data_IF_678806842406
#
_entry.id   IF_678806842406
#
_cell.length_a   1.000
_cell.length_b   1.000
_cell.length_c   1.000
_cell.angle_alpha   90.00
_cell.angle_beta   90.00
_cell.angle_gamma   90.00
#
_symmetry.space_group_name_H-M   'P 1'
#
loop_
_entity.id
_entity.type
_entity.pdbx_description
1 polymer ?
#
# COMPACT_ATOMS: atom_id res chain seq x y z
N UNK A 1 11.81 -5.22 -17.23
CA UNK A 1 11.15 -6.01 -16.64
C UNK A 1 11.35 -5.44 -15.13
N UNK A 2 9.53 -5.75 -14.68
CA UNK A 2 9.71 -4.35 -13.23
C UNK A 2 10.17 -5.94 -12.41
N UNK A 3 10.87 -5.23 -11.09
CA UNK A 3 11.42 -5.95 -10.31
C UNK A 3 10.40 -6.49 -9.42
N UNK A 4 10.89 -7.47 -9.01
CA UNK A 4 9.32 -8.37 -7.59
C UNK A 4 9.98 -8.86 -6.41
N UNK A 5 9.31 -8.78 -6.34
CA UNK A 5 9.36 -8.97 -4.55
C UNK A 5 10.17 -10.36 -4.45
N UNK A 6 10.34 -11.34 -5.28
CA UNK A 6 10.90 -12.62 -5.04
C UNK A 6 12.37 -12.40 -5.68
N UNK A 7 12.54 -11.18 -6.32
CA UNK A 7 13.93 -11.05 -6.45
C UNK A 7 14.75 -10.15 -5.70
N UNK A 8 13.63 -9.24 -4.50
CA UNK A 8 14.38 -8.47 -3.55
C UNK A 8 14.87 -9.77 -2.38
N UNK A 9 13.93 -11.23 -2.46
CA UNK A 9 14.02 -11.95 -1.58
C UNK A 9 15.58 -12.72 -1.64
N UNK A 10 15.86 -13.20 -2.87
CA UNK A 10 16.94 -13.60 -3.46
C UNK A 10 18.05 -12.82 -3.48
N UNK A 11 17.90 -11.67 -3.89
CA UNK A 11 19.14 -10.38 -3.19
C UNK A 11 19.51 -10.32 -1.83
N UNK A 12 18.23 -10.15 -0.97
CA UNK A 12 18.73 -9.92 0.49
C UNK A 12 18.82 -11.30 1.20
N UNK A 13 19.08 -12.65 0.56
CA UNK A 13 19.35 -14.03 0.95
C UNK A 13 17.91 -13.95 2.03
N UNK A 14 17.07 -14.10 2.16
CA UNK A 14 15.72 -14.41 3.00
C UNK A 14 14.52 -14.61 2.20
N UNK A 15 13.21 -15.58 3.12
CA UNK A 15 12.40 -15.95 2.53
C UNK A 15 11.48 -14.83 2.07
N UNK A 16 10.62 -15.04 1.41
CA UNK A 16 9.44 -14.23 0.15
C UNK A 16 8.54 -13.58 1.55
N UNK A 17 8.10 -14.44 2.84
CA UNK A 17 7.87 -14.16 3.74
C UNK A 17 8.24 -13.12 5.02
N UNK A 18 9.59 -13.14 4.84
CA UNK A 18 10.33 -11.88 5.65
C UNK A 18 10.44 -10.92 4.92
N UNK A 19 10.70 -10.91 3.72
CA UNK A 19 10.51 -9.66 2.72
C UNK A 19 9.15 -8.91 2.78
N UNK A 20 8.11 -9.92 2.81
CA UNK A 20 6.76 -9.23 2.84
C UNK A 20 6.28 -8.91 4.19
N UNK A 21 6.51 -9.04 5.46
CA UNK A 21 6.78 -9.08 6.57
C UNK A 21 7.58 -7.32 6.84
N UNK A 22 8.90 -7.44 6.39
CA UNK A 22 9.15 -6.18 6.46
C UNK A 22 8.68 -4.87 5.53
N UNK A 23 8.25 -5.11 4.61
CA UNK A 23 7.57 -4.23 3.48
C UNK A 23 6.19 -3.76 4.11
N UNK A 24 5.67 -4.83 5.09
CA UNK A 24 4.38 -4.64 5.75
C UNK A 24 4.27 -3.98 6.61
N UNK A 25 5.80 -3.57 7.52
CA UNK A 25 6.47 -2.90 8.58
C UNK A 25 5.05 -3.79 9.68
N UNK A 26 5.12 -5.19 9.81
CA UNK A 26 3.66 -5.77 10.37
C UNK A 26 4.98 -5.44 11.75
N UNK A 27 4.17 -4.89 13.25
CA UNK A 27 5.09 -4.50 14.36
C UNK A 27 5.39 -5.86 15.18
N UNK A 28 4.68 -6.94 14.60
CA UNK A 28 4.96 -7.96 15.05
C UNK A 28 6.21 -9.33 14.77
N UNK A 29 6.62 -8.69 13.89
CA UNK A 29 7.57 -9.61 13.24
C UNK A 29 8.93 -9.54 14.13
N UNK A 30 9.72 -10.07 14.68
CA UNK A 30 10.40 -10.01 15.25
C UNK A 30 11.57 -10.05 14.25
N UNK A 31 12.19 -8.99 13.56
CA UNK A 31 12.92 -9.40 12.89
C UNK A 31 14.38 -8.66 12.77
N UNK A 32 15.81 -9.19 12.89
CA UNK A 32 16.79 -8.57 13.37
C UNK A 32 17.01 -7.18 12.42
N UNK A 33 17.10 -6.00 13.20
CA UNK A 33 17.59 -4.85 12.53
C UNK A 33 17.96 -5.20 11.45
N UNK A 34 19.36 -5.82 11.43
CA UNK A 34 20.28 -6.17 10.49
C UNK A 34 19.60 -6.71 8.60
N UNK A 35 18.66 -7.22 9.31
CA UNK A 35 18.18 -8.29 8.08
C UNK A 35 16.97 -7.11 7.51
N UNK A 36 16.31 -6.55 8.28
CA UNK A 36 15.71 -5.31 7.79
C UNK A 36 16.22 -4.42 6.73
N UNK A 37 17.55 -3.97 7.19
CA UNK A 37 18.54 -3.29 6.86
C UNK A 37 18.76 -3.66 5.07
N UNK A 38 19.11 -5.05 5.41
CA UNK A 38 19.42 -5.50 4.02
C UNK A 38 18.88 -5.71 2.95
N UNK A 39 17.12 -5.72 3.02
CA UNK A 39 16.24 -6.22 2.29
C UNK A 39 15.86 -4.54 2.21
N UNK A 40 16.33 -3.26 2.90
CA UNK A 40 15.92 -2.45 2.20
C UNK A 40 17.23 -1.63 1.40
N UNK A 41 18.28 -2.39 1.83
CA UNK A 41 19.47 -1.85 0.72
C UNK A 41 19.18 -2.43 -0.94
N UNK A 42 18.68 -4.04 -0.51
CA UNK A 42 18.24 -4.83 -1.95
C UNK A 42 17.48 -4.37 -2.54
N UNK A 43 16.29 -3.74 -2.28
CA UNK A 43 15.10 -3.41 -2.92
C UNK A 43 15.29 -1.88 -3.34
N UNK A 44 16.45 -1.00 -2.64
CA UNK A 44 16.69 0.41 -3.61
C UNK A 44 17.35 0.09 -4.93
N UNK A 45 18.24 -0.59 -4.24
CA UNK A 45 19.39 -1.37 -5.73
C UNK A 45 18.62 -2.10 -7.00
N UNK A 46 17.79 -2.68 -6.21
CA UNK A 46 16.99 -2.80 -7.21
C UNK A 46 15.91 -1.83 -8.05
N UNK A 47 15.55 -1.08 -7.40
CA UNK A 47 14.62 0.25 -7.64
C UNK A 47 13.01 -0.57 -7.33
N UNK A 48 13.17 -1.83 -6.65
CA UNK A 48 11.57 -1.95 -6.64
C UNK A 48 11.21 -0.76 -5.47
N UNK A 49 9.65 -0.50 -6.35
CA UNK A 49 8.92 0.40 -6.46
C UNK A 49 7.66 -0.11 -6.07
N UNK A 50 7.09 -0.60 -4.60
CA UNK A 50 5.52 -1.12 -4.64
C UNK A 50 4.79 0.06 -5.28
N UNK A 51 4.38 -0.61 -6.21
CA UNK A 51 3.24 -0.01 -6.97
C UNK A 51 1.70 -0.66 -6.35
N UNK A 52 1.21 0.25 -5.91
CA UNK A 52 -0.48 0.02 -5.22
C UNK A 52 -1.50 -0.60 -6.33
N UNK A 53 -1.59 -0.09 -7.50
CA UNK A 53 -2.33 -0.78 -8.79
C UNK A 53 -1.78 -2.64 -8.71
N UNK A 54 -0.42 -2.60 -8.66
CA UNK A 54 -0.07 -4.51 -8.66
C UNK A 54 -0.19 -4.79 -7.77
N UNK A 55 0.02 -4.27 -6.51
CA UNK A 55 -0.68 -4.81 -5.07
C UNK A 55 -1.88 -4.95 -5.04
N UNK A 56 -2.63 -4.55 -5.64
CA UNK A 56 -4.38 -4.30 -5.59
C UNK A 56 -4.96 -5.78 -6.56
N UNK A 57 -3.95 -5.87 -7.85
CA UNK A 57 -4.16 -6.47 -9.12
C UNK A 57 -3.57 -8.15 -8.44
N UNK A 58 -2.78 -8.41 -7.38
CA UNK A 58 -2.57 -9.44 -7.23
C UNK A 58 -2.66 -10.04 -5.85
N UNK A 59 -3.52 -9.06 -5.20
CA UNK A 59 -4.13 -9.38 -3.55
C UNK A 59 -5.80 -9.66 -4.00
N UNK A 60 -6.11 -9.27 -5.51
CA UNK A 60 -8.08 -9.08 -6.07
C UNK A 60 -8.72 -8.53 -5.13
N UNK A 61 -7.77 -7.22 -3.85
CA UNK A 61 -8.52 -6.77 -3.44
C UNK A 61 -8.10 -5.42 -3.09
N UNK A 62 -8.56 -4.30 -3.52
CA UNK A 62 -8.82 -2.90 -3.53
C UNK A 62 -8.88 -2.10 -2.01
N UNK A 63 -8.25 -1.69 -1.59
CA UNK A 63 -8.12 -0.92 -0.31
C UNK A 63 -8.79 0.69 -0.59
N UNK A 64 -10.02 0.84 -1.36
CA UNK A 64 -10.53 1.24 -1.84
C UNK A 64 -12.15 1.73 -1.29
N UNK A 65 -11.90 2.46 -0.42
CA UNK A 65 -12.96 3.14 0.27
C UNK A 65 -14.02 4.52 -0.28
N UNK A 66 -15.20 3.53 -1.09
CA UNK A 66 -16.26 4.15 -1.70
C UNK A 66 -17.39 5.38 -0.47
N UNK A 67 -17.15 6.13 -0.96
CA UNK A 67 -18.39 6.67 0.59
C UNK A 67 -19.47 7.45 -0.71
N UNK A 68 -20.13 6.92 -0.53
CA UNK A 68 -22.04 7.87 -1.17
C UNK A 68 -22.56 8.68 -0.25
N UNK A 69 -22.18 9.92 -1.06
CA UNK A 69 -22.83 11.47 -0.08
C UNK A 69 -24.68 11.10 -0.70
N UNK A 70 -25.60 11.39 -0.25
CA UNK A 70 -26.92 11.73 -0.93
C UNK A 70 -26.11 13.31 -1.83
N UNK A 71 -26.72 14.06 -2.68
CA UNK A 71 -25.78 14.95 -3.40
C UNK A 71 -27.10 15.95 -2.50
N UNK A 72 -26.02 17.07 -1.87
CA UNK A 72 -26.80 18.38 -1.35
C UNK A 72 -27.15 18.97 -2.62
N UNK A 73 -28.42 18.57 -3.21
CA UNK A 73 -28.93 19.36 -4.03
C UNK A 73 -29.31 20.92 -3.28
N UNK A 74 -28.66 22.12 -3.29
CA UNK A 74 -28.69 23.34 -2.51
C UNK A 74 -29.96 24.22 -3.29
N UNK A 75 -31.26 23.64 -3.11
CA UNK A 75 -32.48 23.99 -3.65
C UNK A 75 -32.69 24.75 -2.24
N UNK A 76 -31.97 25.67 -1.28
CA UNK A 76 -33.14 26.52 -0.49
C UNK A 76 -33.30 27.66 -1.37
N UNK A 77 -34.68 27.98 -1.25
CA UNK A 77 -35.16 29.08 -1.84
C UNK A 77 -35.28 29.86 -0.53
N UNK A 78 -33.89 30.31 0.26
CA UNK A 78 -34.82 31.62 0.99
C UNK A 78 -35.18 32.77 0.48
N UNK A 79 -36.55 32.25 0.02
CA UNK A 79 -37.44 33.89 -0.11
C UNK A 79 -38.82 33.68 0.76
N UNK A 80 -38.84 34.33 1.82
CA UNK A 80 -38.89 36.22 1.89
C UNK A 80 -40.45 36.03 1.91
N UNK A 81 -41.52 36.57 2.54
CA UNK A 81 -42.34 37.14 2.59
C UNK A 81 -43.56 37.04 3.56
N UNK A 82 -43.48 37.68 4.54
CA UNK A 82 -44.62 38.23 5.51
C UNK A 82 -45.76 37.66 4.64
N UNK A 83 -47.07 37.03 4.98
CA UNK A 83 -48.12 37.41 5.49
C UNK A 83 -49.00 36.02 6.18
#
# INVERSE_FOLDING_TARGET
>A
MPVSIREVAARAGVSLGTVSKVLNNSSGAQIATGTKERVRIAARELGYHPSAVARALVRKQTDTLGVIFPSFTSQSPIRGGFF
#
